data_IF_513834057731
#
_entry.id   IF_513834057731
#
_cell.length_a   1.000
_cell.length_b   1.000
_cell.length_c   1.000
_cell.angle_alpha   90.00
_cell.angle_beta   90.00
_cell.angle_gamma   90.00
#
_symmetry.space_group_name_H-M   'P 1'
#
loop_
_entity.id
_entity.type
_entity.pdbx_description
1 polymer ?
#
# COMPACT_ATOMS: atom_id res chain seq x y z
N UNK A 1 -14.49 -5.20 -17.43
CA UNK A 1 -13.67 -5.27 -15.84
C UNK A 1 -14.77 -4.01 -15.27
N UNK A 2 -15.50 -4.13 -13.96
CA UNK A 2 -16.29 -2.88 -13.77
C UNK A 2 -15.71 -1.24 -13.94
N UNK A 3 -15.51 -1.07 -15.08
CA UNK A 3 -14.63 0.71 -15.17
C UNK A 3 -15.69 1.42 -15.10
N UNK A 4 -16.06 1.56 -13.98
CA UNK A 4 -16.21 3.53 -13.47
C UNK A 4 -15.48 3.55 -12.65
N UNK A 5 -14.91 4.37 -11.73
CA UNK A 5 -14.00 4.76 -10.68
C UNK A 5 -13.46 6.47 -11.16
N UNK A 6 -13.91 7.70 -10.40
CA UNK A 6 -14.70 7.77 -9.56
C UNK A 6 -15.20 8.96 -9.33
N UNK A 7 -15.68 9.34 -8.28
CA UNK A 7 -16.64 11.16 -8.49
C UNK A 7 -15.37 11.95 -7.41
N UNK A 8 -15.71 10.83 -6.39
CA UNK A 8 -13.65 11.65 -5.63
C UNK A 8 -12.72 10.40 -4.89
N UNK A 9 -11.56 11.08 -5.48
CA UNK A 9 -10.20 10.33 -5.02
C UNK A 9 -10.08 9.35 -6.42
N UNK A 10 -8.81 8.56 -6.36
CA UNK A 10 -8.16 7.74 -7.49
C UNK A 10 -8.69 6.50 -7.02
N UNK A 11 -8.68 5.55 -8.83
CA UNK A 11 -9.17 3.97 -8.72
C UNK A 11 -8.19 3.26 -8.41
N UNK A 12 -8.39 2.45 -7.37
CA UNK A 12 -7.08 1.48 -6.80
C UNK A 12 -6.62 0.35 -7.92
N UNK A 13 -7.85 0.14 -8.64
CA UNK A 13 -6.84 -1.01 -9.48
C UNK A 13 -5.75 -0.23 -10.66
N UNK A 14 -6.28 0.86 -10.53
CA UNK A 14 -5.46 1.63 -11.85
C UNK A 14 -4.19 2.28 -11.10
N UNK A 15 -4.07 2.43 -10.10
CA UNK A 15 -2.93 2.94 -9.08
C UNK A 15 -2.35 1.87 -9.53
N UNK A 16 -2.53 0.37 -8.83
CA UNK A 16 -2.08 -0.70 -8.90
C UNK A 16 -1.72 -1.35 -10.08
N UNK A 17 -2.18 -1.02 -11.10
CA UNK A 17 -1.96 -1.45 -12.74
C UNK A 17 -0.80 -1.04 -12.88
N UNK A 18 -0.64 0.69 -12.75
CA UNK A 18 0.05 1.31 -13.05
C UNK A 18 1.49 1.09 -11.87
N UNK A 19 1.30 1.13 -10.69
CA UNK A 19 2.41 0.27 -10.10
C UNK A 19 3.31 -0.57 -10.59
N UNK A 20 2.52 -2.01 -10.84
CA UNK A 20 2.75 -3.06 -11.69
C UNK A 20 3.48 -2.92 -12.63
N UNK A 21 3.22 -2.01 -13.56
CA UNK A 21 3.95 -1.28 -14.84
C UNK A 21 5.57 -0.61 -14.22
N UNK A 22 5.37 -0.35 -12.86
CA UNK A 22 6.96 0.31 -13.03
C UNK A 22 7.74 -0.52 -12.13
N UNK A 23 7.32 -1.80 -11.90
CA UNK A 23 8.14 -2.55 -10.70
C UNK A 23 9.47 -3.40 -11.71
N UNK A 24 10.49 -3.75 -11.41
CA UNK A 24 11.69 -4.07 -12.28
C UNK A 24 12.03 -5.69 -11.57
N UNK A 25 12.44 -6.77 -12.00
CA UNK A 25 12.71 -8.06 -12.23
C UNK A 25 13.27 -8.56 -10.43
N UNK A 26 14.12 -7.19 -10.16
CA UNK A 26 14.41 -7.66 -8.65
C UNK A 26 13.94 -6.69 -7.49
N UNK A 27 12.32 -6.75 -7.45
CA UNK A 27 11.09 -6.75 -6.45
C UNK A 27 10.61 -7.46 -5.42
N UNK A 28 10.72 -6.99 -4.36
CA UNK A 28 10.24 -7.66 -3.38
C UNK A 28 9.14 -6.54 -2.83
N UNK A 29 7.73 -7.60 -2.89
CA UNK A 29 6.42 -7.37 -2.90
C UNK A 29 6.34 -7.78 -0.97
N UNK A 30 6.05 -6.69 -0.41
CA UNK A 30 5.13 -6.90 0.88
C UNK A 30 3.83 -6.54 0.84
N UNK A 31 3.25 -7.12 1.43
CA UNK A 31 1.46 -7.03 1.75
C UNK A 31 1.04 -7.15 3.01
N UNK A 32 0.88 -5.45 3.70
CA UNK A 32 -0.22 -5.51 4.64
C UNK A 32 -1.00 -4.82 4.57
N UNK A 33 -2.45 -4.89 5.10
CA UNK A 33 -3.72 -5.19 4.66
C UNK A 33 -5.30 -5.67 4.73
N UNK A 34 -5.77 -4.76 4.06
CA UNK A 34 -7.40 -5.81 3.67
C UNK A 34 -7.42 -5.42 2.01
N UNK A 35 -8.63 -4.50 2.26
CA UNK A 35 -9.11 -4.65 0.55
C UNK A 35 -8.64 -3.92 -0.12
N UNK A 36 -7.69 -3.43 -0.15
CA UNK A 36 -6.69 -2.29 -1.42
C UNK A 36 -5.29 -3.42 -1.49
N UNK A 37 -4.84 -4.32 -0.42
CA UNK A 37 -3.91 -5.63 -0.36
C UNK A 37 -4.44 -6.31 -1.14
N UNK A 38 -5.58 -7.20 -1.07
CA UNK A 38 -5.80 -8.33 -1.43
C UNK A 38 -6.38 -7.80 -2.90
N UNK A 39 -6.93 -6.89 -3.58
CA UNK A 39 -7.21 -6.32 -4.62
C UNK A 39 -5.40 -6.28 -5.15
N UNK A 40 -4.39 -5.42 -4.62
CA UNK A 40 -3.25 -5.74 -5.53
C UNK A 40 -2.58 -7.45 -5.44
N UNK A 41 -3.33 -8.28 -4.54
CA UNK A 41 -2.98 -9.74 -5.15
C UNK A 41 -3.28 -10.39 -6.48
N UNK A 42 -4.64 -9.65 -7.09
CA UNK A 42 -5.11 -10.00 -8.48
C UNK A 42 -4.24 -9.38 -9.74
N UNK A 43 -3.45 -8.64 -9.33
CA UNK A 43 -2.80 -7.08 -10.28
C UNK A 43 -1.35 -7.69 -10.20
N UNK A 44 -0.37 -7.30 -8.77
CA UNK A 44 0.60 -6.81 -8.68
C UNK A 44 0.97 -8.56 -9.03
N UNK A 45 2.93 -8.92 -9.08
CA UNK A 45 3.20 -10.05 -9.83
C UNK A 45 4.49 -10.40 -8.92
N UNK A 46 4.53 -11.54 -8.11
CA UNK A 46 6.10 -11.73 -7.81
C UNK A 46 6.68 -12.00 -8.82
N UNK A 47 7.80 -11.78 -8.57
CA UNK A 47 8.86 -12.15 -9.53
C UNK A 47 9.60 -13.26 -8.93
N UNK A 48 9.42 -14.02 -8.28
CA UNK A 48 10.12 -15.39 -8.04
C UNK A 48 9.46 -15.81 -7.02
N UNK A 49 10.01 -17.02 -6.52
CA UNK A 49 9.59 -17.21 -4.54
C UNK A 49 9.99 -16.84 -3.90
N UNK A 50 9.66 -16.42 -2.72
CA UNK A 50 10.25 -15.67 -1.73
C UNK A 50 9.96 -14.03 -2.19
N UNK A 51 9.29 -13.52 -3.17
CA UNK A 51 8.96 -12.14 -3.20
C UNK A 51 7.82 -11.54 -3.47
N UNK A 52 7.27 -11.93 -2.54
CA UNK A 52 6.01 -11.81 -1.78
C UNK A 52 5.90 -12.32 -0.74
N UNK A 53 5.67 -11.45 -0.01
CA UNK A 53 5.49 -11.61 1.61
C UNK A 53 4.43 -10.81 2.42
N UNK A 54 3.07 -11.77 3.12
CA UNK A 54 1.97 -11.19 3.68
C UNK A 54 2.13 -11.76 4.91
N UNK A 55 0.89 -11.56 5.56
CA UNK A 55 0.56 -11.77 6.99
C UNK A 55 0.21 -13.44 7.08
N UNK A 56 -0.18 -14.21 5.87
CA UNK A 56 -0.04 -15.65 6.21
C UNK A 56 -1.65 -16.05 6.91
N UNK A 57 -1.43 -16.95 7.28
CA UNK A 57 -2.97 -17.21 7.93
C UNK A 57 -3.31 -16.64 8.95
N UNK A 58 -2.07 -16.15 9.66
CA UNK A 58 -2.93 -15.16 10.77
C UNK A 58 -3.17 -14.00 10.62
N UNK A 59 -3.08 -13.35 9.39
CA UNK A 59 -3.90 -12.09 9.27
C UNK A 59 -3.12 -10.66 9.94
N UNK A 60 -2.13 -10.74 10.17
CA UNK A 60 -1.99 -9.84 11.43
C UNK A 60 -0.94 -8.85 10.58
N UNK A 61 -2.36 -7.47 11.05
CA UNK A 61 -2.23 -6.16 10.32
C UNK A 61 -0.81 -5.27 10.90
N UNK A 62 0.01 -4.94 10.32
CA UNK A 62 1.21 -4.22 11.02
C UNK A 62 2.50 -5.16 10.71
N UNK A 63 2.20 -5.67 9.53
CA UNK A 63 3.62 -7.03 9.55
C UNK A 63 4.63 -6.29 8.53
N UNK A 64 4.22 -5.18 7.70
CA UNK A 64 4.47 -4.26 6.45
C UNK A 64 5.80 -4.35 6.92
N UNK A 65 6.47 -3.24 8.11
CA UNK A 65 7.32 -2.88 8.39
C UNK A 65 8.87 -3.71 8.77
N UNK A 66 8.35 -4.56 9.30
CA UNK A 66 9.15 -5.20 9.67
C UNK A 66 9.44 -6.27 8.59
N UNK A 67 8.79 -7.11 7.96
CA UNK A 67 9.30 -7.73 7.03
C UNK A 67 9.63 -6.92 6.09
N UNK A 68 9.38 -5.72 5.89
CA UNK A 68 10.08 -4.77 4.69
C UNK A 68 11.55 -4.51 5.08
N UNK A 69 11.92 -4.35 6.68
CA UNK A 69 13.33 -4.01 6.99
C UNK A 69 14.02 -5.64 7.06
N UNK A 70 13.36 -6.80 7.54
CA UNK A 70 14.00 -8.32 6.98
C UNK A 70 13.82 -8.49 5.73
N UNK A 71 13.15 -8.51 5.11
CA UNK A 71 13.60 -8.29 3.22
C UNK A 71 14.67 -7.43 2.56
N UNK A 72 14.90 -6.60 2.91
CA UNK A 72 15.81 -5.71 2.60
C UNK A 72 17.33 -6.04 3.18
N UNK A 73 17.41 -6.50 4.69
CA UNK A 73 18.59 -7.40 4.94
C UNK A 73 19.02 -8.16 4.18
N UNK A 74 18.02 -8.94 3.98
CA UNK A 74 18.30 -10.13 3.39
C UNK A 74 19.09 -9.96 2.09
N UNK A 75 18.19 -8.83 1.13
CA UNK A 75 18.17 -8.60 -0.10
C UNK A 75 18.47 -7.47 -0.43
N UNK A 76 20.03 -7.01 -0.08
CA UNK A 76 20.17 -5.84 -0.53
C UNK A 76 20.33 -5.06 -1.78
N UNK A 77 20.40 -5.37 -2.48
CA UNK A 77 20.10 -5.54 -4.07
C UNK A 77 18.87 -5.68 -4.61
N UNK A 78 17.55 -6.26 -4.30
CA UNK A 78 16.54 -5.87 -4.53
C UNK A 78 15.72 -4.54 -4.08
N UNK A 79 14.80 -3.85 -5.32
CA UNK A 79 13.74 -2.92 -4.62
C UNK A 79 12.83 -3.35 -3.50
N UNK A 80 12.20 -3.53 -2.40
CA UNK A 80 11.76 -3.44 -1.23
C UNK A 80 10.38 -2.79 -2.01
N UNK A 81 8.83 -2.66 -2.05
CA UNK A 81 7.61 -2.74 -2.18
C UNK A 81 6.93 -2.88 -1.30
N UNK A 82 6.26 -1.64 0.24
CA UNK A 82 5.40 -2.25 0.72
C UNK A 82 4.07 -1.57 0.34
N UNK A 83 3.03 -2.54 -0.01
CA UNK A 83 1.83 -1.95 0.13
C UNK A 83 0.80 -2.90 0.83
N UNK A 84 0.52 -1.13 1.58
CA UNK A 84 -0.23 -0.95 2.94
C UNK A 84 -1.73 -0.49 2.41
N UNK A 85 -2.62 -1.05 3.30
CA UNK A 85 -3.89 -0.31 3.74
C UNK A 85 -3.47 0.84 4.55
N UNK A 86 -4.15 2.08 4.85
CA UNK A 86 -4.19 3.46 6.02
C UNK A 86 -4.15 2.77 7.08
N UNK A 87 -5.05 2.20 7.63
CA UNK A 87 -5.38 1.58 8.61
C UNK A 87 -3.68 0.50 9.13
N UNK A 88 -3.81 -0.12 8.70
CA UNK A 88 -2.62 -0.60 8.54
C UNK A 88 -1.19 -0.28 8.73
N UNK A 89 -0.87 0.56 7.82
CA UNK A 89 0.36 1.39 7.79
C UNK A 89 0.17 2.32 9.19
N UNK A 90 -0.89 1.99 10.26
CA UNK A 90 -0.83 2.83 11.54
C UNK A 90 -0.09 2.22 12.49
N UNK A 91 -0.08 0.88 12.58
CA UNK A 91 0.74 0.16 13.57
C UNK A 91 2.29 0.28 13.37
N UNK A 92 2.77 0.36 12.09
CA UNK A 92 3.98 0.53 11.21
C UNK A 92 4.76 1.78 10.92
N UNK A 93 3.86 2.71 10.99
CA UNK A 93 4.11 3.60 10.07
C UNK A 93 5.93 4.64 10.92
N UNK A 94 6.13 4.09 11.93
CA UNK A 94 7.61 4.37 13.23
C UNK A 94 8.70 4.10 12.92
N UNK A 95 8.50 2.74 11.62
CA UNK A 95 9.00 2.00 10.95
C UNK A 95 10.09 2.95 10.22
N UNK A 96 9.33 4.07 9.48
CA UNK A 96 10.29 5.08 9.10
C UNK A 96 11.69 5.20 9.28
N UNK A 97 11.26 5.96 10.87
CA UNK A 97 12.32 5.94 11.48
C UNK A 97 13.83 5.19 11.37
N UNK A 98 13.35 3.49 11.42
CA UNK A 98 14.06 2.57 11.84
C UNK A 98 15.17 2.54 9.93
N UNK A 99 14.08 2.44 9.09
CA UNK A 99 14.25 2.63 8.06
C UNK A 99 15.02 3.50 7.07
N UNK A 100 15.54 5.12 7.90
CA UNK A 100 16.49 5.75 7.52
C UNK A 100 17.55 5.54 9.03
N UNK A 101 17.58 4.95 9.80
CA UNK A 101 18.88 4.77 10.68
C UNK A 101 19.57 3.78 10.42
N UNK A 102 18.92 2.71 9.86
CA UNK A 102 19.42 1.09 9.11
C UNK A 102 19.76 1.57 7.73
N UNK A 103 19.67 3.06 6.84
CA UNK A 103 19.72 2.89 5.82
C UNK A 103 19.37 1.45 5.08
N UNK A 104 18.07 1.58 5.63
CA UNK A 104 17.65 0.44 4.34
C UNK A 104 16.67 0.87 3.63
N UNK A 105 16.46 1.35 2.55
CA UNK A 105 15.29 1.95 1.87
C UNK A 105 14.59 1.59 1.49
N UNK A 106 13.21 1.56 1.33
CA UNK A 106 12.72 1.26 0.78
C UNK A 106 10.84 1.86 0.38
N UNK A 107 9.69 1.08 -0.40
CA UNK A 107 8.87 2.04 -1.11
C UNK A 107 7.77 1.49 -0.62
N UNK A 108 7.01 2.58 0.28
CA UNK A 108 5.53 2.11 0.78
C UNK A 108 4.54 3.10 -0.27
N UNK A 109 3.70 2.04 -0.91
CA UNK A 109 2.19 2.80 -1.33
C UNK A 109 1.02 2.52 -0.25
N UNK A 110 0.69 3.20 -0.16
CA UNK A 110 -0.55 3.16 0.59
C UNK A 110 -2.09 3.31 0.33
N UNK A 111 -2.63 2.35 0.16
CA UNK A 111 -4.33 2.60 -0.16
C UNK A 111 -4.88 3.16 0.20
N UNK A 112 -5.38 4.41 0.88
CA UNK A 112 -5.98 4.91 1.87
C UNK A 112 -7.62 5.43 1.52
N UNK A 113 -8.27 4.71 1.64
CA UNK A 113 -9.82 5.12 1.54
C UNK A 113 -10.58 5.66 2.97
N UNK A 114 -9.85 6.17 3.96
CA UNK A 114 -10.18 6.08 5.12
C UNK A 114 -11.24 5.07 5.69
N UNK A 115 -10.73 3.98 5.51
CA UNK A 115 -11.71 2.49 6.05
C UNK A 115 -10.93 1.62 6.29
N UNK A 116 -11.41 0.61 7.47
CA UNK A 116 -11.29 -0.24 7.72
C UNK A 116 -12.18 -1.78 6.31
N UNK A 117 -11.76 -0.85 5.36
CA UNK A 117 -13.00 -1.48 3.94
C UNK A 117 -13.02 -3.00 3.94
N UNK A 118 -11.63 -3.66 3.97
CA UNK A 118 -12.09 -5.04 4.17
C UNK A 118 -13.14 -5.53 5.44
N UNK A 119 -13.00 -5.19 6.65
CA UNK A 119 -14.40 -5.56 7.60
C UNK A 119 -15.64 -4.37 7.06
N UNK A 120 -15.96 -3.36 6.68
CA UNK A 120 -17.01 -2.45 6.08
C UNK A 120 -17.66 -3.75 5.23
N UNK A 121 -16.98 -4.38 4.33
CA UNK A 121 -17.34 -4.94 3.06
C UNK A 121 -18.70 -5.82 3.57
N UNK A 122 -17.85 -6.86 4.62
CA UNK A 122 -19.10 -7.46 5.12
C UNK A 122 -20.07 -7.33 6.26
N UNK A 123 -19.45 -6.39 7.02
CA UNK A 123 -20.20 -6.12 8.36
C UNK A 123 -21.34 -4.93 7.53
N UNK A 124 -21.72 -4.31 6.55
CA UNK A 124 -22.44 -3.31 6.52
C UNK A 124 -23.96 -3.89 5.73
N UNK A 125 -23.55 -5.04 4.84
CA UNK A 125 -24.30 -5.90 4.23
C UNK A 125 -24.94 -6.97 5.12
N UNK A 126 -24.47 -7.49 6.28
CA UNK A 126 -24.59 -8.55 7.50
C UNK A 126 -25.36 -7.38 8.30
N UNK A 127 -25.04 -6.67 8.94
CA UNK A 127 -25.62 -6.04 10.23
C UNK A 127 -26.50 -4.74 9.82
N UNK A 128 -26.10 -4.02 9.02
CA UNK A 128 -26.77 -2.85 8.31
C UNK A 128 -25.72 -1.52 9.03
N UNK A 129 -24.33 -1.86 9.51
CA UNK A 129 -23.62 -0.53 10.30
C UNK A 129 -22.00 -0.88 9.80
N UNK A 130 -21.57 0.03 9.76
CA UNK A 130 -19.94 0.21 9.79
C UNK A 130 -19.17 0.86 10.66
N UNK A 131 -19.74 -0.02 12.33
CA UNK A 131 -19.55 0.68 13.88
C UNK A 131 -17.69 0.35 13.70
N UNK A 132 -17.11 1.46 14.04
CA UNK A 132 -15.86 1.10 13.98
C UNK A 132 -14.61 0.94 12.74
N UNK A 133 -15.27 0.79 11.60
CA UNK A 133 -14.72 1.13 10.34
C UNK A 133 -14.05 2.35 9.94
N UNK A 134 -14.86 3.36 10.16
CA UNK A 134 -14.61 4.68 9.83
C UNK A 134 -12.96 5.15 9.93
N UNK A 135 -12.02 5.56 9.38
CA UNK A 135 -11.05 6.35 9.36
C UNK A 135 -10.84 7.81 9.09
N UNK A 136 -10.20 8.55 8.97
CA UNK A 136 -9.62 9.56 8.69
C UNK A 136 -8.65 10.29 7.48
N UNK A 137 -8.89 10.57 6.19
CA UNK A 137 -7.73 10.67 5.50
C UNK A 137 -6.51 11.40 6.00
N UNK A 138 -6.03 11.05 6.81
CA UNK A 138 -4.43 11.30 7.52
C UNK A 138 -3.77 11.49 6.26
N UNK A 139 -2.96 13.06 6.42
CA UNK A 139 -1.88 13.03 5.29
C UNK A 139 -0.57 11.96 5.94
N UNK A 140 -0.70 10.97 5.70
CA UNK A 140 0.61 10.13 5.89
C UNK A 140 2.21 10.22 5.51
N UNK A 141 1.85 10.84 4.20
CA UNK A 141 2.93 11.69 3.57
C UNK A 141 3.86 12.75 4.72
N UNK A 142 3.14 13.58 5.02
CA UNK A 142 3.03 14.30 6.03
C UNK A 142 4.02 13.95 7.08
N UNK A 143 3.54 12.60 7.80
CA UNK A 143 3.80 12.13 9.02
C UNK A 143 5.34 11.15 8.63
N UNK A 144 4.92 10.74 7.15
CA UNK A 144 6.70 10.33 7.10
C UNK A 144 7.44 11.54 6.88
N UNK A 145 7.00 12.46 6.10
CA UNK A 145 8.36 13.53 6.18
C UNK A 145 8.65 14.25 7.37
N UNK A 146 7.66 14.03 8.41
CA UNK A 146 8.03 14.22 10.06
C UNK A 146 9.05 13.67 10.89
N UNK A 147 8.99 11.80 9.81
CA UNK A 147 10.19 11.01 10.43
C UNK A 147 11.39 11.43 9.37
N UNK A 148 11.24 11.80 8.98
CA UNK A 148 12.72 12.10 8.03
C UNK A 148 12.84 11.42 6.73
N UNK A 149 11.61 10.73 6.21
CA UNK A 149 11.43 9.87 4.95
C UNK A 149 10.65 11.21 3.95
N UNK A 150 10.97 10.32 2.63
CA UNK A 150 10.17 11.27 1.78
C UNK A 150 8.48 10.91 1.41
N UNK A 151 7.62 11.75 1.26
CA UNK A 151 6.72 11.86 1.33
C UNK A 151 5.73 12.11 0.04
N UNK A 152 4.86 11.79 -0.54
CA UNK A 152 4.47 12.03 -2.07
C UNK A 152 2.91 11.80 -1.45
N UNK A 153 1.94 12.55 -2.45
CA UNK A 153 0.36 12.56 -2.65
C UNK A 153 0.01 11.98 -3.37
N UNK A 154 -1.05 11.19 -3.70
CA UNK A 154 -1.74 10.76 -5.03
C UNK A 154 -2.80 11.03 -4.97
N UNK A 155 -3.53 11.94 -4.69
CA UNK A 155 -4.82 12.20 -5.23
C UNK A 155 -5.47 12.38 -6.68
N UNK A 156 -6.76 12.81 -6.96
CA UNK A 156 -7.06 13.22 -7.90
C UNK A 156 -7.15 14.41 -8.85
N UNK A 157 -6.04 15.39 -8.09
CA UNK A 157 -5.44 16.35 -8.67
C UNK A 157 -4.22 15.81 -9.76
N UNK A 158 -3.93 14.34 -9.41
CA UNK A 158 -2.29 13.64 -9.75
C UNK A 158 -2.78 12.20 -10.68
N UNK A 159 -4.47 12.68 -10.60
CA UNK A 159 -4.54 11.45 -11.70
C UNK A 159 -3.92 11.13 -12.98
N UNK A 160 -3.55 11.99 -13.79
CA UNK A 160 -3.23 11.78 -14.82
C UNK A 160 -1.36 11.63 -14.93
N UNK A 161 -0.76 11.68 -13.27
CA UNK A 161 0.69 11.86 -13.08
C UNK A 161 0.87 10.57 -12.70
N UNK A 162 -0.22 9.65 -12.14
CA UNK A 162 0.30 8.89 -11.21
C UNK A 162 1.81 7.55 -11.24
N UNK A 163 1.83 7.40 -12.91
CA UNK A 163 2.75 6.63 -13.23
C UNK A 163 4.18 7.50 -13.15
N UNK A 164 4.20 8.37 -13.80
CA UNK A 164 5.62 9.07 -12.81
C UNK A 164 5.75 9.93 -11.51
N UNK A 165 4.48 9.94 -10.87
CA UNK A 165 5.36 9.73 -9.42
C UNK A 165 5.74 8.60 -8.56
N UNK A 166 4.89 7.83 -8.91
CA UNK A 166 5.07 6.07 -8.71
C UNK A 166 6.82 5.84 -9.21
N UNK A 167 6.71 6.07 -10.61
CA UNK A 167 8.04 6.13 -10.94
C UNK A 167 9.75 7.03 -10.39
N UNK A 168 9.24 8.42 -9.86
CA UNK A 168 10.16 9.17 -9.04
C UNK A 168 10.23 7.98 -7.62
N UNK A 169 9.26 7.97 -7.05
CA UNK A 169 8.95 7.49 -5.64
C UNK A 169 10.17 5.96 -5.81
N UNK A 170 9.95 4.81 -6.70
CA UNK A 170 10.89 4.00 -7.07
C UNK A 170 12.18 4.69 -7.11
N UNK A 171 12.41 5.08 -7.86
CA UNK A 171 13.97 5.78 -8.01
C UNK A 171 14.53 6.39 -6.83
N UNK A 172 13.63 7.37 -5.98
CA UNK A 172 14.02 7.84 -4.95
C UNK A 172 14.11 6.62 -4.05
N UNK A 173 13.39 5.39 -3.50
CA UNK A 173 13.41 4.86 -3.02
C UNK A 173 14.96 3.88 -2.75
N UNK A 174 15.56 3.97 -4.07
CA UNK A 174 17.19 3.03 -4.00
C UNK A 174 18.05 3.97 -3.05
N UNK A 175 17.80 4.90 -2.48
CA UNK A 175 18.51 5.58 -1.57
C UNK A 175 18.37 6.32 -0.22
N UNK A 176 16.80 6.68 -0.35
CA UNK A 176 16.15 6.73 1.19
C UNK A 176 14.82 5.85 1.30
N UNK A 177 14.21 6.20 2.40
CA UNK A 177 12.62 5.07 2.56
C UNK A 177 11.55 6.35 1.65
N UNK A 178 10.73 6.14 1.06
CA UNK A 178 9.71 7.07 0.26
C UNK A 178 8.42 6.14 0.51
N UNK A 179 7.37 7.23 1.29
CA UNK A 179 5.98 6.81 1.22
C UNK A 179 5.27 7.56 0.12
N UNK A 180 4.23 6.43 -0.49
CA UNK A 180 3.51 7.34 -1.26
C UNK A 180 1.70 7.23 -0.98
N UNK A 181 1.18 8.35 -0.49
CA UNK A 181 -0.20 8.07 -0.23
C UNK A 181 -1.29 8.06 -1.03
N UNK A 182 -1.88 7.40 -1.58
CA UNK A 182 -2.91 7.17 -2.73
C UNK A 182 -4.28 7.45 -1.65
N UNK A 183 -5.00 8.83 -2.08
CA UNK A 183 -6.39 8.67 -1.76
C UNK A 183 -7.03 7.63 -2.70
N UNK A 184 -7.71 6.81 -2.36
CA UNK A 184 -8.41 6.25 -3.23
C UNK A 184 -10.08 5.92 -3.30
N UNK A 185 -10.72 5.78 -3.96
CA UNK A 185 -12.17 5.61 -3.94
C UNK A 185 -12.51 4.14 -3.61
N UNK A 186 -13.32 3.82 -3.18
CA UNK A 186 -13.94 2.83 -2.78
C UNK A 186 -14.42 1.84 -4.42
N UNK A 187 -14.33 0.57 -4.46
CA UNK A 187 -14.07 -0.87 -5.39
C UNK A 187 -15.02 -1.39 -4.91
N UNK A 188 -15.84 -1.80 -5.99
CA UNK A 188 -16.94 -3.48 -5.47
C UNK A 188 -16.14 -4.39 -6.84
N UNK A 189 -14.34 -4.03 -6.79
CA UNK A 189 -13.89 -5.05 -7.22
C UNK A 189 -13.76 -6.89 -6.65
N UNK A 190 -13.96 -6.87 -5.41
CA UNK A 190 -13.92 -7.82 -4.49
C UNK A 190 -14.96 -8.00 -4.03
N UNK A 191 -16.12 -7.34 -4.91
CA UNK A 191 -17.45 -7.92 -3.88
C UNK A 191 -17.86 -9.51 -4.30
N UNK A 192 -18.01 -10.07 -3.39
CA UNK A 192 -18.70 -11.74 -3.38
C UNK A 192 -17.12 -12.62 -3.24
N UNK A 193 -16.22 -11.79 -2.97
CA UNK A 193 -14.83 -13.01 -2.64
C UNK A 193 -14.42 -13.37 -1.79
N UNK A 194 -14.24 -14.64 -1.33
CA UNK A 194 -13.98 -15.37 -0.18
C UNK A 194 -12.65 -15.28 0.05
N UNK A 195 -11.71 -14.55 -0.44
CA UNK A 195 -10.08 -15.10 -0.66
C UNK A 195 -10.43 -13.14 0.64
N UNK A 196 -9.16 -13.34 1.46
CA UNK A 196 -8.54 -12.28 1.96
C UNK A 196 -7.61 -11.61 1.30
#
# INVERSE_FOLDING_TARGET
MAADVPENHLNPLDVLQKLENTLDEKTILVADGGDFVGSASYILRPRGPLCWLDPGAFGTLGCGGGFALGAKLCRPDHDVVIIYGDGSLGYTMIEFDTFLRHKTPVMALVGNDACWTQIAREQVPMLGSDVACNLVYTSYEKCAEGLGASGMLLDTAERTKIAEILEKAKKLSRTQPVLVNAKIAKSKFREGSISV
#
